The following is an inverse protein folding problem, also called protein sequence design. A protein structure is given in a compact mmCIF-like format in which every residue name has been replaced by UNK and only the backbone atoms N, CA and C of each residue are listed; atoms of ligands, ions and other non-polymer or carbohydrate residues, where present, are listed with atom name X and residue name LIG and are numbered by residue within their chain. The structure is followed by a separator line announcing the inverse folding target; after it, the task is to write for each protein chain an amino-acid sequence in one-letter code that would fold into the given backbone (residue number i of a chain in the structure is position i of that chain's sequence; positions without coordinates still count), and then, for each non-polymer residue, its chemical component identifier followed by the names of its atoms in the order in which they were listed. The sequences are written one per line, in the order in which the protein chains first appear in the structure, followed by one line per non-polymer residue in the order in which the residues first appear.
data_IF_443027949206
#
_entry.id   IF_443027949206
#
_cell.length_a   1.000
_cell.length_b   1.000
_cell.length_c   1.000
_cell.angle_alpha   90.00
_cell.angle_beta   90.00
_cell.angle_gamma   90.00
#
_symmetry.space_group_name_H-M   'P 1'
#
loop_
_entity.id
_entity.type
_entity.pdbx_description
1 polymer ?
#
# COMPACT_ATOMS: atom_id res chain seq x y z
N UNK A 1 -20.20 -13.51 22.83
CA UNK A 1 -18.90 -14.69 22.57
C UNK A 1 -17.70 -13.67 21.84
N UNK A 2 -16.63 -14.08 22.52
CA UNK A 2 -15.31 -13.67 22.23
C UNK A 2 -15.28 -13.74 20.73
N UNK A 3 -15.08 -13.00 19.81
CA UNK A 3 -14.87 -13.15 18.20
C UNK A 3 -13.73 -13.37 18.77
N UNK A 4 -13.24 -14.55 18.08
CA UNK A 4 -11.93 -15.87 18.04
C UNK A 4 -11.24 -14.89 16.92
N UNK A 5 -10.13 -14.44 16.74
CA UNK A 5 -9.07 -13.79 16.12
C UNK A 5 -9.16 -13.30 14.86
N UNK A 6 -8.94 -11.97 14.53
CA UNK A 6 -9.73 -11.10 13.24
C UNK A 6 -8.25 -11.23 12.67
N UNK A 7 -8.01 -11.56 11.28
CA UNK A 7 -6.73 -11.48 10.10
C UNK A 7 -7.52 -11.02 9.29
N UNK A 8 -6.84 -9.83 8.59
CA UNK A 8 -7.36 -8.94 7.61
C UNK A 8 -6.05 -8.50 6.72
N UNK A 9 -6.36 -8.28 5.29
CA UNK A 9 -5.44 -7.00 4.44
C UNK A 9 -6.14 -6.38 3.37
N UNK A 10 -6.33 -5.27 3.01
CA UNK A 10 -6.39 -4.18 2.44
C UNK A 10 -6.24 -4.05 1.16
N UNK A 11 -4.69 -4.86 0.72
CA UNK A 11 -3.53 -4.94 -0.53
C UNK A 11 -3.59 -5.76 -0.80
N UNK A 12 -4.06 -6.80 -1.79
CA UNK A 12 -3.87 -8.05 -2.51
C UNK A 12 -4.05 -7.45 -4.06
N UNK A 13 -3.18 -8.12 -4.49
CA UNK A 13 -3.13 -8.06 -6.07
C UNK A 13 -3.22 -9.80 -7.16
N UNK A 14 -3.41 -9.66 -8.18
CA UNK A 14 -4.16 -10.65 -9.04
C UNK A 14 -3.52 -10.61 -10.46
N UNK A 15 -4.20 -11.89 -10.86
CA UNK A 15 -3.87 -11.42 -12.46
C UNK A 15 -4.45 -10.86 -13.29
N UNK A 16 -5.31 -9.95 -12.67
CA UNK A 16 -6.10 -8.87 -12.95
C UNK A 16 -4.67 -7.79 -13.26
N UNK A 17 -3.73 -7.49 -12.36
CA UNK A 17 -2.82 -6.59 -12.97
C UNK A 17 -1.58 -7.55 -12.72
N UNK A 18 -0.61 -7.31 -11.74
CA UNK A 18 0.39 -7.58 -11.67
C UNK A 18 0.95 -8.97 -10.93
N UNK A 19 -0.22 -9.73 -10.16
CA UNK A 19 -0.36 -10.72 -9.10
C UNK A 19 -0.19 -12.07 -10.34
N UNK A 20 0.28 -13.17 -9.41
CA UNK A 20 0.40 -14.25 -10.16
C UNK A 20 -0.36 -15.42 -9.80
N UNK A 21 -1.29 -14.62 -9.39
CA UNK A 21 -2.81 -16.00 -9.24
C UNK A 21 -3.42 -15.11 -9.39
N UNK A 22 -5.13 -16.16 -9.47
CA UNK A 22 -6.12 -15.19 -9.79
C UNK A 22 -6.72 -15.24 -8.75
N UNK A 23 -8.00 -14.46 -8.55
CA UNK A 23 -8.57 -13.77 -7.71
C UNK A 23 -8.68 -15.00 -6.86
N UNK A 24 -9.81 -16.02 -7.19
CA UNK A 24 -10.21 -17.46 -6.77
C UNK A 24 -9.45 -18.02 -5.71
N UNK A 25 -8.07 -17.94 -6.23
CA UNK A 25 -7.02 -18.78 -5.43
C UNK A 25 -6.25 -17.76 -4.03
N UNK A 26 -6.38 -16.44 -4.49
CA UNK A 26 -6.07 -15.60 -3.60
C UNK A 26 -7.00 -15.88 -2.47
N UNK A 27 -8.44 -15.51 -2.55
CA UNK A 27 -9.88 -15.88 -1.92
C UNK A 27 -9.41 -16.81 -0.90
N UNK A 28 -9.46 -17.55 -1.69
CA UNK A 28 -9.59 -19.24 -1.03
C UNK A 28 -8.12 -19.23 -0.01
N UNK A 29 -6.84 -18.57 -0.03
CA UNK A 29 -6.05 -18.55 0.61
C UNK A 29 -5.73 -18.12 1.79
N UNK A 30 -6.67 -16.87 1.22
CA UNK A 30 -6.90 -15.77 2.65
C UNK A 30 -7.89 -16.10 3.43
N UNK A 31 -8.77 -17.22 2.91
CA UNK A 31 -9.57 -17.72 4.05
C UNK A 31 -9.09 -18.63 4.71
N UNK A 32 -7.98 -19.88 4.05
CA UNK A 32 -7.62 -21.07 4.64
C UNK A 32 -6.66 -20.20 5.72
N UNK A 33 -6.30 -19.05 5.64
CA UNK A 33 -5.37 -18.48 6.49
C UNK A 33 -6.56 -17.92 7.46
N UNK A 34 -7.40 -17.83 7.59
CA UNK A 34 -8.60 -17.67 8.49
C UNK A 34 -8.84 -15.89 8.41
N UNK A 35 -9.15 -15.25 7.75
CA UNK A 35 -9.40 -13.86 7.11
C UNK A 35 -10.35 -13.41 7.07
N UNK A 36 -10.79 -12.59 8.12
CA UNK A 36 -12.07 -12.66 8.60
C UNK A 36 -12.51 -11.10 7.49
N UNK A 37 -11.48 -10.54 6.63
CA UNK A 37 -11.72 -8.94 5.82
C UNK A 37 -10.67 -9.55 4.59
N UNK A 38 -11.12 -9.40 3.63
CA UNK A 38 -9.77 -9.18 2.27
C UNK A 38 -10.39 -7.99 1.26
N UNK A 39 -9.57 -7.40 1.03
CA UNK A 39 -9.40 -5.94 0.23
C UNK A 39 -8.95 -6.61 -1.12
N UNK A 40 -9.35 -6.39 -2.17
CA UNK A 40 -8.68 -6.64 -3.64
C UNK A 40 -7.97 -5.22 -3.84
N UNK A 41 -6.96 -4.90 -4.77
CA UNK A 41 -6.44 -3.75 -4.92
C UNK A 41 -5.75 -3.74 -5.80
N UNK A 42 -6.23 -4.22 -6.87
CA UNK A 42 -5.51 -4.25 -8.34
C UNK A 42 -4.57 -2.78 -8.69
N UNK A 43 -3.68 -3.02 -9.22
CA UNK A 43 -2.96 -1.29 -9.62
C UNK A 43 -4.05 -0.56 -10.93
N UNK A 44 -4.75 0.41 -10.41
CA UNK A 44 -5.52 1.68 -11.11
C UNK A 44 -5.32 1.20 -12.67
N UNK A 45 -5.96 1.29 -13.52
CA UNK A 45 -5.74 1.71 -14.44
C UNK A 45 -5.12 3.21 -15.23
N UNK A 46 -4.04 3.56 -15.59
CA UNK A 46 -3.76 4.66 -15.76
C UNK A 46 -3.38 5.36 -17.25
N UNK A 47 -3.15 5.97 -17.90
CA UNK A 47 -3.03 6.72 -19.28
C UNK A 47 -0.95 6.72 -19.53
N UNK A 48 -0.68 5.56 -18.81
CA UNK A 48 0.85 5.01 -18.67
C UNK A 48 0.61 4.09 -19.32
N UNK A 49 1.63 3.84 -20.62
CA UNK A 49 1.80 2.53 -20.99
C UNK A 49 2.65 1.58 -19.83
N UNK A 50 2.31 0.68 -19.40
CA UNK A 50 2.52 -0.41 -18.37
C UNK A 50 1.97 -1.87 -18.42
N UNK A 51 3.11 -2.81 -17.99
CA UNK A 51 2.75 -4.40 -18.18
C UNK A 51 1.48 -4.69 -16.24
N UNK A 52 2.26 -3.77 -15.60
CA UNK A 52 1.73 -4.06 -13.89
C UNK A 52 0.12 -3.43 -13.64
N UNK A 53 -0.61 -2.83 -14.32
CA UNK A 53 -1.99 -1.96 -14.05
C UNK A 53 -2.75 -3.01 -15.18
N UNK A 54 -4.32 -2.83 -14.21
CA UNK A 54 -5.79 -2.99 -14.64
C UNK A 54 -5.96 -3.12 -15.86
N UNK A 55 -6.10 -3.23 -17.34
CA UNK A 55 -6.49 -2.88 -18.31
C UNK A 55 -7.92 -2.22 -18.19
N UNK A 56 -7.99 -1.03 -18.97
CA UNK A 56 -9.64 -0.58 -19.11
C UNK A 56 -10.39 -1.70 -19.53
N UNK A 57 -10.38 -1.94 -20.69
CA UNK A 57 -10.83 -3.39 -20.92
C UNK A 57 -11.44 -4.52 -20.38
N UNK A 58 -10.36 -4.94 -19.24
CA UNK A 58 -10.70 -5.73 -18.00
C UNK A 58 -11.22 -5.16 -16.51
N UNK A 59 -12.00 -3.82 -16.57
CA UNK A 59 -12.11 -3.07 -15.57
C UNK A 59 -13.37 -3.76 -15.36
N UNK A 60 -14.50 -3.87 -16.12
CA UNK A 60 -15.73 -4.86 -15.79
C UNK A 60 -15.93 -6.22 -15.44
N UNK A 61 -14.32 -6.88 -15.98
CA UNK A 61 -14.53 -8.29 -15.50
C UNK A 61 -13.85 -8.48 -14.16
N UNK A 62 -13.09 -7.45 -13.77
CA UNK A 62 -12.28 -7.52 -11.97
C UNK A 62 -13.36 -7.41 -11.22
N UNK A 63 -14.19 -6.16 -11.36
CA UNK A 63 -15.38 -5.78 -10.84
C UNK A 63 -16.29 -6.96 -10.58
N UNK A 64 -16.54 -7.57 -11.94
CA UNK A 64 -17.42 -9.27 -11.70
C UNK A 64 -16.84 -10.23 -10.73
N UNK A 65 -15.83 -10.53 -10.78
CA UNK A 65 -14.50 -11.44 -10.44
C UNK A 65 -14.96 -10.94 -8.45
N UNK A 66 -14.58 -10.02 -8.66
CA UNK A 66 -14.26 -9.54 -6.69
C UNK A 66 -15.70 -9.54 -6.38
N UNK A 67 -16.91 -8.86 -6.97
CA UNK A 67 -18.50 -9.06 -6.56
C UNK A 67 -18.89 -10.63 -6.38
N UNK A 68 -18.40 -10.97 -6.96
CA UNK A 68 -18.56 -12.65 -7.11
C UNK A 68 -17.95 -13.58 -5.92
N UNK A 69 -17.00 -13.13 -5.36
CA UNK A 69 -16.36 -13.65 -4.24
C UNK A 69 -16.66 -13.18 -3.20
N UNK A 70 -17.19 -12.15 -3.04
CA UNK A 70 -17.67 -11.14 -2.01
C UNK A 70 -19.18 -11.67 -1.61
N UNK A 71 -20.06 -12.33 -2.06
CA UNK A 71 -21.16 -13.22 -2.20
C UNK A 71 -20.92 -14.50 -2.08
N UNK A 72 -19.95 -14.86 -2.14
CA UNK A 72 -19.31 -16.55 -2.67
C UNK A 72 -19.02 -16.90 -0.44
N UNK A 73 -18.47 -15.65 -0.06
CA UNK A 73 -17.49 -15.75 0.61
C UNK A 73 -17.94 -15.11 2.39
N UNK A 74 -19.67 -14.39 2.01
CA UNK A 74 -19.63 -13.72 3.14
C UNK A 74 -20.84 -14.72 4.01
N UNK A 75 -21.45 -15.52 3.44
CA UNK A 75 -22.02 -16.29 4.41
C UNK A 75 -21.03 -17.52 4.72
N UNK A 76 -19.89 -17.34 4.63
CA UNK A 76 -18.32 -18.30 5.24
C UNK A 76 -17.95 -17.32 6.47
N UNK A 77 -18.17 -15.80 6.64
CA UNK A 77 -18.09 -15.45 6.97
C UNK A 77 -16.63 -14.65 7.30
N UNK A 78 -16.07 -14.53 5.84
CA UNK A 78 -14.91 -13.32 5.36
C UNK A 78 -16.04 -12.76 4.71
N UNK A 79 -15.54 -11.54 5.00
CA UNK A 79 -16.29 -10.14 3.67
C UNK A 79 -15.21 -9.71 2.79
N UNK A 80 -15.29 -9.78 1.85
CA UNK A 80 -14.52 -9.59 0.60
C UNK A 80 -14.84 -8.28 -0.32
N UNK A 81 -13.99 -7.32 -0.24
CA UNK A 81 -14.37 -5.84 -0.71
C UNK A 81 -13.38 -5.66 -1.70
N UNK A 82 -13.92 -4.44 -3.00
CA UNK A 82 -13.69 -4.24 -4.05
C UNK A 82 -12.87 -2.64 -3.90
N UNK A 83 -11.51 -3.04 -4.28
CA UNK A 83 -10.61 -1.65 -3.98
C UNK A 83 -10.04 -1.58 -5.25
N UNK A 84 -9.04 -0.32 -5.48
CA UNK A 84 -8.00 -0.15 -6.27
C UNK A 84 -6.98 0.32 -5.73
N UNK A 85 -5.46 0.31 -5.62
CA UNK A 85 -4.24 0.70 -5.74
C UNK A 85 -4.49 1.70 -6.72
N UNK A 86 -4.51 2.99 -6.23
CA UNK A 86 -4.21 4.06 -6.93
C UNK A 86 -3.32 5.11 -7.37
N UNK A 87 -2.46 5.41 -8.49
CA UNK A 87 -1.46 5.90 -8.49
C UNK A 87 -1.65 7.10 -8.36
N UNK A 88 -0.66 8.23 -8.20
CA UNK A 88 -0.21 9.94 -8.09
C UNK A 88 1.21 9.98 -8.83
N UNK A 89 0.38 11.04 -10.02
CA UNK A 89 1.62 10.95 -11.41
C UNK A 89 0.91 12.41 -11.35
N UNK A 90 1.41 13.78 -11.24
CA UNK A 90 0.65 15.00 -11.78
C UNK A 90 1.07 15.26 -13.19
N UNK A 91 -0.43 15.45 -13.52
CA UNK A 91 -0.75 15.67 -15.01
C UNK A 91 -1.19 14.45 -15.23
N UNK A 92 -0.70 13.25 -14.84
CA UNK A 92 -0.73 11.38 -15.80
C UNK A 92 -2.38 11.06 -15.08
N UNK A 93 -2.40 10.63 -13.34
CA UNK A 93 -2.92 9.89 -12.57
C UNK A 93 -3.04 10.21 -11.39
N UNK A 94 -4.35 10.37 -10.60
CA UNK A 94 -4.94 10.85 -9.64
C UNK A 94 -5.86 9.48 -8.81
N UNK A 95 -6.25 9.68 -7.66
CA UNK A 95 -6.81 8.93 -6.96
C UNK A 95 -8.19 9.13 -6.95
N UNK A 96 -8.69 10.13 -7.40
CA UNK A 96 -10.19 10.63 -7.55
C UNK A 96 -10.41 10.62 -9.17
N UNK A 97 -9.33 9.83 -9.81
CA UNK A 97 -10.32 10.12 -11.65
C UNK A 97 -11.79 9.65 -11.28
N UNK A 98 -12.61 10.14 -11.77
CA UNK A 98 -13.76 10.01 -12.52
C UNK A 98 -13.65 8.87 -13.35
N UNK A 99 -13.00 8.42 -13.83
CA UNK A 99 -12.83 7.19 -14.52
C UNK A 99 -13.64 5.88 -13.63
N UNK A 100 -12.93 6.12 -12.60
CA UNK A 100 -12.81 4.89 -11.48
C UNK A 100 -14.46 4.82 -11.08
N UNK A 101 -15.44 5.75 -11.25
CA UNK A 101 -16.67 5.94 -10.72
C UNK A 101 -17.77 4.50 -11.12
N UNK A 102 -17.38 4.46 -12.52
CA UNK A 102 -18.34 3.40 -12.93
C UNK A 102 -18.47 1.96 -11.94
N UNK A 103 -16.95 1.92 -11.25
CA UNK A 103 -16.34 0.63 -11.00
C UNK A 103 -16.80 0.38 -9.05
N UNK A 104 -17.59 1.04 -8.75
CA UNK A 104 -18.00 1.71 -7.52
C UNK A 104 -17.50 1.23 -6.17
N UNK A 105 -15.83 1.11 -6.57
CA UNK A 105 -15.25 0.85 -5.38
C UNK A 105 -15.62 1.48 -3.78
N UNK A 106 -15.38 0.22 -3.24
CA UNK A 106 -15.67 0.06 -1.48
C UNK A 106 -14.48 0.84 -0.79
N UNK A 107 -13.41 1.37 -1.52
CA UNK A 107 -12.38 2.18 -1.17
C UNK A 107 -11.10 2.10 -1.73
N UNK A 108 -9.90 2.87 -1.65
CA UNK A 108 -8.87 3.05 -2.75
C UNK A 108 -7.63 3.30 -1.51
N UNK A 109 -6.50 2.43 -1.90
CA UNK A 109 -5.22 3.04 -1.57
C UNK A 109 -4.74 3.82 -2.39
N UNK A 110 -4.21 5.06 -1.99
CA UNK A 110 -3.67 6.37 -2.64
C UNK A 110 -2.01 6.18 -2.55
N UNK A 111 -1.73 5.72 -3.76
CA UNK A 111 0.15 5.29 -3.62
C UNK A 111 0.91 5.79 -4.44
N UNK A 112 2.26 6.33 -4.65
CA UNK A 112 3.28 7.01 -5.46
C UNK A 112 4.48 5.97 -5.52
N UNK A 113 4.27 5.11 -7.10
CA UNK A 113 5.20 4.34 -7.48
C UNK A 113 6.13 5.30 -8.08
N UNK A 114 5.55 6.77 -9.15
CA UNK A 114 6.27 7.25 -10.23
C UNK A 114 6.92 8.70 -9.70
N UNK A 115 8.45 8.77 -10.33
CA UNK A 115 8.78 10.06 -9.79
C UNK A 115 9.11 10.80 -11.09
N UNK A 116 9.09 12.08 -11.83
CA UNK A 116 9.38 12.65 -12.31
C UNK A 116 9.99 14.04 -12.83
N UNK A 117 10.88 14.39 -13.03
CA UNK A 117 11.19 15.84 -13.57
C UNK A 117 10.01 16.55 -14.26
N UNK A 118 10.27 18.08 -13.89
CA UNK A 118 9.43 18.59 -15.17
C UNK A 118 9.20 18.44 -16.93
N UNK A 119 10.67 18.02 -17.17
CA UNK A 119 11.29 17.78 -18.44
C UNK A 119 11.15 16.06 -18.74
N UNK A 120 11.44 15.33 -17.76
CA UNK A 120 11.21 13.72 -17.69
C UNK A 120 10.30 12.67 -17.62
N UNK A 121 10.43 11.72 -18.57
CA UNK A 121 9.37 10.68 -18.47
C UNK A 121 9.23 9.96 -16.65
N UNK A 122 8.17 9.47 -16.43
CA UNK A 122 8.36 8.79 -14.95
C UNK A 122 8.74 7.82 -15.09
N UNK A 123 9.59 7.66 -14.11
CA UNK A 123 10.04 6.04 -13.77
C UNK A 123 9.64 5.54 -12.12
N UNK A 124 9.32 4.16 -11.79
CA UNK A 124 9.20 3.81 -10.70
C UNK A 124 10.32 3.35 -9.77
N UNK A 125 10.15 4.12 -8.62
CA UNK A 125 11.08 3.74 -7.47
C UNK A 125 10.82 2.54 -6.98
N UNK A 126 10.07 1.77 -7.21
CA UNK A 126 10.19 0.08 -6.57
C UNK A 126 10.78 -0.76 -8.64
N UNK A 127 11.40 -0.69 -9.04
CA UNK A 127 11.50 -1.59 -10.08
C UNK A 127 12.75 -2.28 -9.76
N UNK A 128 13.39 -3.25 -10.25
CA UNK A 128 14.68 -3.88 -10.14
C UNK A 128 15.74 -3.11 -9.65
N UNK A 129 16.58 -3.38 -9.20
CA UNK A 129 17.81 -3.15 -8.38
C UNK A 129 18.71 -2.18 -9.54
N UNK A 130 18.77 -2.91 -10.85
CA UNK A 130 19.71 -2.98 -11.93
C UNK A 130 18.78 -1.73 -12.33
N UNK A 131 17.71 -1.70 -12.82
CA UNK A 131 16.26 -0.56 -13.74
C UNK A 131 16.64 1.03 -12.81
N UNK A 132 16.38 0.53 -11.59
CA UNK A 132 16.34 1.63 -10.57
C UNK A 132 17.76 2.53 -10.48
N UNK A 133 19.18 1.67 -10.29
CA UNK A 133 20.42 2.39 -10.73
C UNK A 133 20.85 2.84 -12.28
N UNK A 134 20.10 2.57 -13.09
CA UNK A 134 20.26 3.21 -14.29
C UNK A 134 19.63 4.88 -14.39
N UNK A 135 18.32 4.29 -14.20
CA UNK A 135 17.54 5.50 -13.99
C UNK A 135 18.17 6.62 -12.97
N UNK A 136 18.16 6.25 -12.11
CA UNK A 136 18.77 7.00 -11.07
C UNK A 136 20.48 7.76 -11.62
N UNK A 137 21.55 7.25 -12.50
CA UNK A 137 22.33 7.59 -13.16
C UNK A 137 21.89 8.54 -14.03
N UNK A 138 21.23 8.08 -14.88
CA UNK A 138 20.85 9.20 -15.84
C UNK A 138 20.22 10.45 -15.16
N UNK A 139 19.41 10.26 -14.29
CA UNK A 139 18.18 11.43 -13.62
C UNK A 139 19.19 12.70 -12.62
N UNK A 140 20.20 11.77 -12.12
CA UNK A 140 21.44 12.16 -11.08
C UNK A 140 23.40 12.33 -11.80
N UNK A 141 23.47 12.31 -12.58
CA UNK A 141 24.45 12.30 -13.31
C UNK A 141 25.62 13.23 -12.27
N UNK A 142 25.04 13.87 -11.90
CA UNK A 142 25.95 14.87 -10.88
C UNK A 142 26.54 14.09 -9.43
N UNK A 143 25.36 12.74 -9.00
CA UNK A 143 25.74 12.26 -8.02
C UNK A 143 25.02 13.17 -6.88
N UNK A 144 23.54 13.66 -7.20
CA UNK A 144 23.00 14.12 -5.89
C UNK A 144 21.43 13.59 -6.04
N UNK A 145 21.37 12.48 -5.58
CA UNK A 145 20.53 11.26 -5.42
C UNK A 145 19.71 12.01 -4.02
N UNK A 146 19.22 12.96 -3.84
CA UNK A 146 18.76 13.86 -3.23
C UNK A 146 17.33 14.13 -4.10
N UNK A 147 17.47 14.70 -5.48
CA UNK A 147 16.54 14.73 -6.42
C UNK A 147 15.40 14.07 -6.27
N UNK A 148 15.58 12.32 -6.27
CA UNK A 148 14.26 11.08 -5.84
C UNK A 148 13.88 11.10 -4.85
N UNK A 149 14.30 11.00 -3.64
CA UNK A 149 14.00 11.06 -2.73
C UNK A 149 12.96 12.54 -2.19
N UNK A 150 13.33 13.35 -2.38
CA UNK A 150 12.31 14.86 -2.55
C UNK A 150 11.63 14.86 -3.68
N UNK A 151 11.11 14.24 -4.61
CA UNK A 151 10.27 14.21 -5.73
C UNK A 151 9.34 13.80 -5.19
N UNK A 152 9.88 12.38 -4.33
CA UNK A 152 8.79 10.77 -3.64
C UNK A 152 8.23 11.85 -2.93
N UNK A 153 8.64 12.79 -1.39
CA UNK A 153 7.87 13.14 -0.70
C UNK A 153 7.18 13.99 -0.91
N UNK A 154 7.73 14.93 -2.01
CA UNK A 154 6.07 15.84 -2.65
C UNK A 154 5.66 14.96 -3.71
N UNK A 155 5.65 14.34 -3.69
CA UNK A 155 4.29 13.67 -4.78
C UNK A 155 3.30 12.92 -3.78
N UNK A 156 3.77 12.46 -2.55
CA UNK A 156 3.03 11.86 -1.41
C UNK A 156 2.87 13.34 -0.81
N UNK A 157 3.14 14.34 -0.77
CA UNK A 157 2.32 15.36 -0.10
C UNK A 157 1.40 15.99 -1.02
N UNK A 158 1.73 15.53 -2.36
CA UNK A 158 0.64 16.12 -3.28
C UNK A 158 -0.35 15.24 -3.50
N UNK A 159 -0.27 14.03 -3.33
CA UNK A 159 -1.29 13.17 -3.11
C UNK A 159 -2.10 13.14 -1.98
N UNK A 160 -1.90 13.43 -0.81
CA UNK A 160 -2.62 13.97 0.51
C UNK A 160 -2.91 14.93 0.27
N UNK A 161 -2.99 15.57 -0.29
CA UNK A 161 -3.56 17.52 -0.61
C UNK A 161 -4.51 17.02 -1.06
N UNK A 162 -4.43 16.44 -2.36
CA UNK A 162 -5.71 16.11 -3.61
C UNK A 162 -6.56 15.03 -3.07
N UNK A 163 -6.46 14.24 -2.28
CA UNK A 163 -6.66 13.22 -1.48
C UNK A 163 -7.65 12.11 -3.03
N UNK A 164 -9.18 11.68 -2.04
CA UNK A 164 -10.00 10.84 -2.74
C UNK A 164 -9.43 8.93 -3.05
N UNK A 165 -8.80 8.68 -1.60
CA UNK A 165 -8.41 7.47 -1.00
C UNK A 165 -9.06 7.48 0.57
N UNK A 166 -8.80 6.08 0.23
CA UNK A 166 -8.80 5.62 2.19
C UNK A 166 -7.68 5.75 2.72
N UNK A 167 -6.83 4.61 1.88
CA UNK A 167 -5.68 4.37 3.02
C UNK A 167 -4.61 4.79 2.28
N UNK A 168 -3.63 5.27 2.68
CA UNK A 168 -1.74 5.85 2.45
C UNK A 168 -1.45 4.35 2.41
N UNK A 169 -0.62 3.47 0.90
CA UNK A 169 -0.13 3.11 0.76
C UNK A 169 1.11 3.21 0.99
N UNK A 170 2.17 1.80 1.24
CA UNK A 170 3.65 1.90 1.42
C UNK A 170 4.42 3.27 1.25
N UNK A 171 3.75 4.27 2.65
CA UNK A 171 4.18 5.66 2.43
C UNK A 171 5.34 6.14 2.09
N UNK A 172 7.01 5.05 2.23
CA UNK A 172 8.25 5.21 2.06
C UNK A 172 8.96 4.29 1.10
N UNK A 173 8.17 3.75 0.27
CA UNK A 173 8.56 2.76 -0.66
C UNK A 173 10.14 3.52 -1.47
N UNK A 174 10.40 4.49 -1.64
CA UNK A 174 11.40 5.46 -2.29
C UNK A 174 12.69 4.55 -1.96
N UNK A 175 12.13 4.26 -0.47
CA UNK A 175 13.84 3.64 0.21
C UNK A 175 14.21 1.77 -0.35
N UNK A 176 12.90 1.23 -0.91
CA UNK A 176 12.87 0.03 -1.82
C UNK A 176 14.50 -0.65 -2.25
N UNK A 177 14.91 0.17 -2.73
CA UNK A 177 16.13 0.29 -3.86
C UNK A 177 17.12 0.82 -2.93
N UNK A 178 17.07 1.73 -1.68
CA UNK A 178 18.23 1.97 -1.09
C UNK A 178 18.96 1.23 0.12
N UNK A 179 19.79 0.07 -0.75
CA UNK A 179 20.17 -1.32 0.05
C UNK A 179 21.41 -0.59 0.78
N UNK A 180 21.49 -0.59 2.00
CA UNK A 180 22.51 -0.08 2.80
C UNK A 180 23.02 1.51 2.85
N UNK A 181 22.03 1.94 2.37
CA UNK A 181 21.70 3.51 2.32
C UNK A 181 23.02 3.99 0.83
N UNK A 182 22.76 3.07 -0.16
CA UNK A 182 23.78 3.56 -1.40
C UNK A 182 23.45 4.45 -1.81
N UNK A 183 21.67 5.10 -1.71
CA UNK A 183 21.87 6.06 -2.90
C UNK A 183 21.14 7.39 -1.94
N UNK A 184 20.73 7.25 -0.61
CA UNK A 184 20.70 8.05 0.60
C UNK A 184 20.67 7.82 1.76
N UNK A 185 21.03 8.79 2.23
CA UNK A 185 20.75 8.61 3.98
C UNK A 185 19.64 8.70 4.61
N UNK A 186 19.01 7.88 5.07
CA UNK A 186 17.58 7.96 5.52
C UNK A 186 17.51 8.26 7.07
N UNK A 187 18.75 8.72 7.91
CA UNK A 187 18.93 9.39 8.55
C UNK A 187 19.57 10.52 8.38
N UNK A 188 19.32 11.12 7.80
CA UNK A 188 19.73 12.76 7.25
C UNK A 188 18.08 13.44 7.40
N UNK A 189 18.89 14.58 8.43
CA UNK A 189 17.57 15.41 9.06
C UNK A 189 16.53 15.86 7.83
N UNK A 190 17.61 15.91 6.28
CA UNK A 190 16.32 16.79 5.57
C UNK A 190 15.79 15.57 4.76
N UNK A 191 15.83 14.21 4.77
CA UNK A 191 14.89 13.38 4.26
C UNK A 191 13.70 13.28 5.51
N UNK A 192 14.54 13.18 7.04
CA UNK A 192 13.61 12.63 7.92
C UNK A 192 12.48 14.03 8.00
N UNK A 193 12.35 15.08 7.92
CA UNK A 193 11.99 16.44 7.77
C UNK A 193 11.18 16.48 6.74
N UNK A 194 11.19 15.67 5.47
CA UNK A 194 10.46 16.09 4.54
C UNK A 194 9.05 14.71 4.80
N UNK A 195 9.82 13.60 5.16
CA UNK A 195 8.90 12.29 5.78
C UNK A 195 8.23 12.97 6.77
N UNK A 196 8.14 13.66 7.31
CA UNK A 196 7.55 14.13 8.48
C UNK A 196 6.30 15.02 8.39
N UNK A 197 6.75 16.05 7.28
CA UNK A 197 6.13 17.12 6.63
C UNK A 197 4.97 16.27 6.44
N UNK A 198 5.02 14.97 5.60
CA UNK A 198 3.68 14.37 5.12
C UNK A 198 3.38 13.75 6.04
N UNK A 199 3.78 13.49 7.19
CA UNK A 199 3.34 12.53 8.34
C UNK A 199 2.47 13.41 8.77
N UNK A 200 2.41 14.88 8.82
CA UNK A 200 1.99 16.31 9.62
C UNK A 200 0.57 16.67 8.80
N UNK A 201 1.30 16.38 7.70
CA UNK A 201 -0.11 16.94 6.46
C UNK A 201 -1.40 15.61 6.30
N UNK A 202 -0.83 13.96 6.68
CA UNK A 202 -1.79 13.02 6.73
C UNK A 202 -2.54 13.41 8.20
N UNK A 203 -1.66 13.63 8.76
CA UNK A 203 -3.07 13.65 10.57
C UNK A 203 -3.97 14.28 10.16
N UNK A 204 -3.83 15.67 9.36
CA UNK A 204 -4.29 16.82 9.12
C UNK A 204 -5.66 16.14 8.35
N UNK A 205 -5.67 15.70 7.19
CA UNK A 205 -6.70 14.86 6.90
C UNK A 205 -7.06 13.62 7.33
N UNK A 206 -6.85 13.10 8.68
CA UNK A 206 -7.63 11.84 9.31
C UNK A 206 -7.20 10.35 8.22
N UNK A 207 -5.87 10.60 7.71
CA UNK A 207 -5.99 9.49 7.19
C UNK A 207 -5.61 8.47 7.87
N UNK A 208 -6.01 7.37 7.51
CA UNK A 208 -5.41 5.63 7.48
C UNK A 208 -3.75 5.64 6.43
N UNK A 209 -3.40 5.32 7.68
CA UNK A 209 -2.01 4.26 6.71
C UNK A 209 -1.94 2.97 6.70
N UNK A 210 -1.33 1.83 5.97
CA UNK A 210 -0.95 0.79 5.98
C UNK A 210 0.32 0.40 6.92
N UNK A 211 0.50 -0.47 7.18
CA UNK A 211 1.98 -1.36 7.69
C UNK A 211 2.12 -2.39 6.52
N UNK A 212 2.68 -2.01 5.30
CA UNK A 212 2.74 -2.64 3.96
C UNK A 212 3.78 -3.81 4.36
N UNK A 213 3.13 -5.03 4.10
CA UNK A 213 4.19 -6.78 4.20
C UNK A 213 4.99 -6.77 3.03
N UNK A 214 4.43 -6.44 1.73
CA UNK A 214 5.31 -6.27 0.61
C UNK A 214 6.41 -6.19 0.72
N UNK A 215 7.06 -5.07 1.22
CA UNK A 215 8.66 -4.25 1.68
C UNK A 215 9.15 -5.97 2.32
N UNK A 216 8.91 -6.71 3.35
CA UNK A 216 9.57 -7.87 3.83
C UNK A 216 9.98 -9.36 2.51
N UNK A 217 8.09 -9.38 1.91
CA UNK A 217 8.22 -10.13 0.61
C UNK A 217 9.44 -10.41 -0.26
N UNK A 218 9.46 -9.14 -0.66
CA UNK A 218 9.62 -8.64 -2.31
C UNK A 218 10.66 -7.48 -2.06
N UNK A 219 11.83 -7.19 -0.92
CA UNK A 219 12.52 -6.33 -0.41
C UNK A 219 13.61 -7.09 -0.27
N UNK A 220 14.65 -6.93 -0.88
CA UNK A 220 16.28 -7.05 0.02
C UNK A 220 16.61 -6.92 1.04
N UNK A 221 15.93 -5.68 1.35
CA UNK A 221 15.64 -5.19 2.59
C UNK A 221 15.01 -6.02 3.83
N UNK A 222 14.45 -6.95 3.41
CA UNK A 222 13.65 -7.39 4.12
C UNK A 222 12.19 -6.38 5.78
N UNK A 223 12.34 -6.07 5.01
CA UNK A 223 11.47 -4.50 6.08
C UNK A 223 10.14 -3.76 5.30
N UNK A 224 9.31 -3.52 6.59
CA UNK A 224 7.75 -3.29 5.92
C UNK A 224 8.35 -1.57 5.53
N UNK A 225 7.05 -1.56 4.61
CA UNK A 225 6.38 -0.09 4.49
C UNK A 225 5.50 0.14 5.50
N UNK A 226 5.40 1.37 6.58
CA UNK A 226 6.74 2.78 6.22
C UNK A 226 8.03 2.09 7.26
N UNK A 227 9.25 3.08 7.48
CA UNK A 227 10.26 2.65 8.19
C UNK A 227 9.49 2.34 9.96
N UNK A 228 10.44 2.18 10.27
CA UNK A 228 9.46 2.14 11.94
C UNK A 228 10.14 3.75 12.53
N UNK A 229 10.61 4.50 12.77
CA UNK A 229 10.79 5.84 12.95
C UNK A 229 9.45 7.08 11.93
N UNK A 230 9.03 6.33 11.20
CA UNK A 230 8.01 6.85 10.42
C UNK A 230 6.51 6.95 11.37
N UNK A 231 6.67 5.69 11.36
CA UNK A 231 5.59 5.08 12.22
C UNK A 231 5.60 5.55 13.75
N UNK A 232 6.38 5.31 14.17
CA UNK A 232 6.43 6.60 14.95
C UNK A 232 6.12 7.72 15.17
N UNK A 233 6.41 8.59 14.16
CA UNK A 233 5.66 10.16 14.21
C UNK A 233 4.50 9.64 13.54
N UNK A 234 3.63 9.22 13.14
CA UNK A 234 2.83 8.81 12.70
C UNK A 234 1.55 8.64 14.05
N UNK A 235 1.81 7.44 14.76
CA UNK A 235 1.56 7.43 16.49
C UNK A 235 1.36 8.39 16.95
N UNK A 236 2.32 9.43 17.29
CA UNK A 236 2.55 10.67 17.57
C UNK A 236 1.34 11.40 17.51
N UNK A 237 1.14 11.59 16.42
CA UNK A 237 0.02 12.52 15.82
C UNK A 237 -1.24 11.87 15.20
N UNK A 238 -0.99 10.43 15.92
CA UNK A 238 -2.65 10.18 16.36
C UNK A 238 -3.17 9.52 14.64
N UNK A 239 -2.14 9.32 13.52
CA UNK A 239 -2.63 8.49 12.33
C UNK A 239 -3.38 7.12 13.04
N UNK A 240 -4.03 7.01 11.93
CA UNK A 240 -4.56 5.34 12.64
C UNK A 240 -4.05 4.51 11.33
N UNK A 241 -3.71 2.98 11.58
CA UNK A 241 -2.67 2.07 10.85
C UNK A 241 -3.96 1.28 10.57
N UNK A 242 -3.86 0.31 9.36
CA UNK A 242 -4.29 -0.75 8.87
C UNK A 242 -3.00 -1.40 8.95
N UNK A 243 -3.15 -2.99 8.33
CA UNK A 243 -2.06 -4.16 7.71
C UNK A 243 -3.01 -4.32 5.92
N UNK A 244 -1.40 -4.01 5.74
CA UNK A 244 -1.70 -4.52 4.10
C UNK A 244 0.03 -5.56 3.50
N UNK A 245 -1.02 -7.00 3.17
CA UNK A 245 0.06 -7.74 2.85
C UNK A 245 0.76 -7.31 1.67
N UNK A 246 0.32 -6.72 0.79
CA UNK A 246 0.57 -6.50 -1.20
C UNK A 246 1.40 -7.59 -1.63
N UNK A 247 -0.22 -8.72 -1.28
CA UNK A 247 0.66 -10.33 -1.80
C UNK A 247 0.11 -10.06 -3.35
N UNK A 248 1.23 -10.41 -3.86
CA UNK A 248 1.06 -10.78 -5.50
C UNK A 248 1.20 -11.88 -5.76
N UNK A 249 1.46 -13.04 -4.74
CA UNK A 249 1.14 -14.44 -4.89
C UNK A 249 -0.09 -14.75 -3.59
N UNK A 250 0.03 -16.05 -3.53
CA UNK A 250 -0.80 -16.81 -2.45
C UNK A 250 -0.11 -17.24 -1.14
N UNK A 251 1.35 -16.78 -1.56
CA UNK A 251 2.57 -17.53 -0.29
C UNK A 251 2.78 -16.67 0.59
N UNK A 252 2.52 -14.95 -0.22
CA UNK A 252 2.64 -14.01 0.93
C UNK A 252 1.32 -13.48 1.58
N UNK A 253 0.29 -14.23 1.01
CA UNK A 253 -0.95 -13.54 2.54
C UNK A 253 -0.64 -13.98 3.82
N UNK A 254 -0.61 -13.17 4.89
CA UNK A 254 -0.68 -13.14 6.25
C UNK A 254 0.97 -13.68 6.77
N UNK A 255 1.52 -14.08 5.81
CA UNK A 255 2.85 -14.57 6.29
C UNK A 255 3.38 -13.84 6.87
N UNK A 256 3.77 -12.38 6.99
CA UNK A 256 4.25 -11.39 7.72
C UNK A 256 4.01 -10.69 8.70
N UNK A 257 2.52 -11.12 8.71
CA UNK A 257 1.29 -10.22 9.27
C UNK A 257 1.86 -10.59 10.99
N UNK A 258 2.60 -11.21 11.75
CA UNK A 258 3.23 -11.44 12.90
C UNK A 258 4.23 -10.38 13.02
N UNK A 259 5.28 -10.07 11.69
CA UNK A 259 6.08 -9.51 12.00
C UNK A 259 5.78 -7.36 12.23
N UNK A 260 4.32 -7.90 11.23
CA UNK A 260 3.77 -6.18 11.05
C UNK A 260 3.26 -5.56 12.61
N UNK A 261 3.07 -6.95 13.18
CA UNK A 261 2.39 -6.35 14.75
C UNK A 261 3.33 -5.90 15.75
N UNK A 262 4.61 -7.00 15.89
CA UNK A 262 5.72 -6.81 16.20
C UNK A 262 6.11 -5.10 16.06
N UNK A 263 6.17 -4.77 14.68
CA UNK A 263 6.34 -3.11 14.25
C UNK A 263 5.09 -2.03 15.01
N UNK A 264 4.34 -2.54 14.75
CA UNK A 264 3.29 -1.58 15.47
C UNK A 264 3.69 -1.56 16.86
N UNK A 265 3.53 -2.63 17.24
CA UNK A 265 3.95 -2.14 18.83
C UNK A 265 5.30 -1.75 19.21
N UNK A 266 6.21 -1.91 18.36
CA UNK A 266 7.66 -1.16 18.86
C UNK A 266 7.70 0.48 18.18
N UNK A 267 6.40 0.49 17.68
CA UNK A 267 6.36 2.10 17.40
C UNK A 267 5.12 2.79 18.41
N UNK A 268 4.61 2.10 18.79
CA UNK A 268 3.66 2.42 20.17
C UNK A 268 2.50 2.11 20.05
N UNK A 269 1.90 1.91 18.89
CA UNK A 269 0.38 1.51 18.59
C UNK A 269 -0.30 0.63 19.06
N UNK A 270 -1.23 0.10 19.50
CA UNK A 270 -2.41 -0.59 20.48
C UNK A 270 -2.62 -1.50 20.05
N UNK A 271 -3.72 -0.08 18.77
CA UNK A 271 -5.01 -0.60 17.55
C UNK A 271 -4.06 -0.62 16.38
N UNK A 272 -5.41 -1.73 15.84
CA UNK A 272 -5.47 -1.52 13.98
C UNK A 272 -6.90 -1.39 13.83
N UNK A 273 -7.03 -0.45 12.68
CA UNK A 273 -8.05 -0.32 12.04
C UNK A 273 -8.61 -1.40 10.94
N UNK A 274 -10.09 -1.97 10.78
CA UNK A 274 -10.11 -2.38 9.50
C UNK A 274 -11.60 -1.90 9.29
N UNK A 275 -11.84 -2.53 8.13
CA UNK A 275 -13.05 -2.15 7.20
C UNK A 275 -14.07 -3.20 7.38
N UNK A 276 -15.28 -2.76 8.03
CA UNK A 276 -16.15 -3.70 8.32
C UNK A 276 -17.55 -3.86 7.32
N UNK A 277 -17.50 -2.01 6.72
CA UNK A 277 -17.98 -2.26 5.39
C UNK A 277 -17.66 -1.19 4.69
N UNK A 278 -18.35 -0.72 3.38
CA UNK A 278 -17.35 0.04 2.83
C UNK A 278 -17.71 1.61 3.54
N UNK A 279 -16.50 2.33 3.88
CA UNK A 279 -16.62 3.66 4.54
C UNK A 279 -16.42 2.99 5.89
N UNK A 280 -16.91 2.64 6.33
CA UNK A 280 -17.17 2.07 8.09
C UNK A 280 -16.14 1.17 8.52
N UNK A 281 -15.06 2.20 9.29
CA UNK A 281 -14.04 1.45 10.05
C UNK A 281 -13.88 0.81 11.21
N UNK A 282 -13.54 0.10 12.21
CA UNK A 282 -13.54 -0.47 13.14
C UNK A 282 -11.83 -0.69 13.89
N UNK A 283 -11.73 -0.38 14.81
CA UNK A 283 -10.77 -0.29 15.65
C UNK A 283 -10.84 -1.93 16.13
N UNK A 284 -9.63 -2.52 16.05
CA UNK A 284 -9.61 -3.23 16.78
C UNK A 284 -7.92 -3.76 17.58
N UNK A 285 -7.87 -4.31 18.79
CA UNK A 285 -6.62 -4.16 19.47
C UNK A 285 -5.38 -5.33 18.86
N UNK A 286 -4.38 -4.73 18.79
CA UNK A 286 -3.22 -5.53 18.55
C UNK A 286 -3.23 -6.99 19.22
N UNK A 287 -3.55 -7.19 20.40
CA UNK A 287 -3.15 -8.42 21.18
C UNK A 287 -4.56 -9.49 20.80
N UNK A 288 -5.36 -9.24 20.49
CA UNK A 288 -6.85 -9.78 19.62
C UNK A 288 -6.61 -10.26 18.35
N UNK A 289 -5.72 -9.54 17.39
CA UNK A 289 -5.40 -9.79 16.11
C UNK A 289 -3.89 -10.84 15.92
N UNK A 290 -2.96 -10.79 17.48
CA UNK A 290 -2.26 -11.56 17.34
C UNK A 290 -2.37 -12.89 17.92
N UNK A 291 -4.02 -13.13 18.79
CA UNK A 291 -3.97 -14.71 19.54
C UNK A 291 -4.59 -15.21 18.27
N UNK A 292 -4.84 -14.51 17.22
CA UNK A 292 -5.33 -15.91 15.84
C UNK A 292 -4.09 -16.34 15.45
N UNK A 293 -3.12 -15.47 14.63
CA UNK A 293 -2.00 -15.54 14.03
C UNK A 293 -0.73 -16.39 14.47
N UNK A 294 -0.98 -17.19 16.03
CA UNK A 294 -0.24 -18.10 16.45
C UNK A 294 -1.02 -19.43 16.29
#
# INVERSE_FOLDING_TARGET
MLVSGMAFSFHTHTLFCDGKADATTMARTAFEHHYTNLGFSAHAPISLETDCNLPWDEADSYVYAIRSLAQEYEPKGMKIFLGLETEYVPGIAKPDDPAYEPMQLDYRIGSVHYVTTPDEYPFTVDESEDQFALHVQDWAPDGDYRKIWKRYWCFISEMIEAGGFDIIGHFDLVKKNNIAGRWFDEENRAYTDAAFQAVDLAAEKDYIAEINTGGIARSKRGEPYPSVFILKRMQEKGIRITIGDDAHTPSHIGVYQPKAMDIAEMAGYKTLWYMDAPGVWKEVTLESVKAQLR
#
